data_IF_241093838280
#
_entry.id   IF_241093838280
#
_cell.length_a   1.000
_cell.length_b   1.000
_cell.length_c   1.000
_cell.angle_alpha   90.00
_cell.angle_beta   90.00
_cell.angle_gamma   90.00
#
_symmetry.space_group_name_H-M   'P 1'
#
loop_
_entity.id
_entity.type
_entity.pdbx_description
1 polymer ?
#
# COMPACT_ATOMS: atom_id res chain seq x y z
N UNK A 1 2.63 -16.12 23.36
CA UNK A 1 2.97 -15.88 21.92
C UNK A 1 4.47 -15.51 21.61
N UNK A 2 4.63 -16.61 21.11
CA UNK A 2 5.87 -16.72 20.74
C UNK A 2 6.75 -15.62 19.96
N UNK A 3 7.62 -14.99 20.73
CA UNK A 3 8.68 -13.61 19.80
C UNK A 3 9.30 -14.05 19.01
N UNK A 4 8.91 -14.50 17.58
CA UNK A 4 9.37 -14.38 16.71
C UNK A 4 10.41 -13.50 16.38
N UNK A 5 11.43 -13.09 15.78
CA UNK A 5 12.27 -12.33 15.14
C UNK A 5 11.42 -11.69 13.71
N UNK A 6 11.39 -10.59 14.12
CA UNK A 6 10.69 -9.66 12.99
C UNK A 6 11.46 -10.17 11.54
N UNK A 7 10.28 -10.27 10.57
CA UNK A 7 10.57 -10.71 9.26
C UNK A 7 10.68 -9.45 8.38
N UNK A 8 11.87 -9.70 7.44
CA UNK A 8 11.97 -8.65 6.53
C UNK A 8 12.36 -9.39 5.17
N UNK A 9 11.41 -9.07 4.02
CA UNK A 9 11.23 -9.81 2.80
C UNK A 9 11.84 -8.78 1.94
N UNK A 10 12.36 -9.23 1.27
CA UNK A 10 13.36 -8.16 0.16
C UNK A 10 12.73 -8.64 -1.26
N UNK A 11 11.71 -7.61 -2.25
CA UNK A 11 11.21 -7.96 -2.85
C UNK A 11 12.08 -7.60 -4.46
N UNK A 12 12.57 -8.48 -5.27
CA UNK A 12 13.38 -8.23 -6.00
C UNK A 12 13.59 -7.12 -6.90
N UNK A 13 14.16 -6.20 -7.70
CA UNK A 13 14.26 -5.48 -8.84
C UNK A 13 13.82 -6.50 -10.20
N UNK A 14 12.91 -6.21 -10.81
CA UNK A 14 12.55 -6.99 -11.99
C UNK A 14 13.63 -7.07 -13.23
N UNK A 15 13.91 -8.17 -13.75
CA UNK A 15 15.24 -8.42 -14.60
C UNK A 15 16.69 -8.66 -14.45
N UNK A 16 17.51 -7.95 -14.64
CA UNK A 16 18.98 -8.29 -14.54
C UNK A 16 19.69 -7.15 -14.04
N UNK A 17 18.98 -6.05 -13.64
CA UNK A 17 20.00 -4.81 -13.19
C UNK A 17 21.09 -5.53 -12.39
N UNK A 18 22.19 -5.31 -12.32
CA UNK A 18 23.36 -5.78 -11.32
C UNK A 18 23.39 -4.62 -10.60
N UNK A 19 23.14 -3.36 -10.83
CA UNK A 19 23.55 -2.49 -9.72
C UNK A 19 22.12 -2.81 -8.55
N UNK A 20 21.27 -2.89 -8.99
CA UNK A 20 19.97 -3.07 -8.27
C UNK A 20 19.91 -4.55 -7.48
N UNK A 21 20.89 -5.80 -7.81
CA UNK A 21 21.21 -7.06 -7.36
C UNK A 21 21.85 -6.72 -6.05
N UNK A 22 22.99 -6.13 -6.78
CA UNK A 22 24.20 -5.73 -5.67
C UNK A 22 23.71 -5.24 -4.09
N UNK A 23 22.64 -4.51 -4.42
CA UNK A 23 22.09 -3.41 -3.30
C UNK A 23 21.05 -4.24 -2.61
N UNK A 24 20.40 -5.30 -3.14
CA UNK A 24 19.30 -5.93 -2.58
C UNK A 24 20.67 -7.43 -1.50
N UNK A 25 21.26 -7.58 -2.59
CA UNK A 25 22.29 -8.97 -2.24
C UNK A 25 23.42 -8.28 -0.79
N UNK A 26 23.46 -7.30 -0.66
CA UNK A 26 24.30 -5.94 0.26
C UNK A 26 23.48 -6.06 1.67
N UNK A 27 22.19 -5.66 1.24
CA UNK A 27 20.72 -5.14 2.35
C UNK A 27 20.78 -7.11 3.44
N UNK A 28 20.58 -7.97 2.15
CA UNK A 28 20.65 -9.42 2.82
C UNK A 28 21.64 -10.06 3.60
N UNK A 29 22.44 -9.80 2.90
CA UNK A 29 23.97 -10.02 3.66
C UNK A 29 24.26 -9.80 5.42
N UNK A 30 24.11 -8.15 5.23
CA UNK A 30 23.93 -7.59 6.38
C UNK A 30 23.05 -7.65 7.69
N UNK A 31 21.91 -7.80 6.94
CA UNK A 31 21.05 -8.25 8.09
C UNK A 31 21.06 -9.70 8.51
N UNK A 32 21.40 -10.66 7.36
CA UNK A 32 22.08 -11.84 8.40
C UNK A 32 22.83 -11.73 9.02
N UNK A 33 23.98 -11.37 9.08
CA UNK A 33 25.11 -11.33 9.80
C UNK A 33 24.90 -10.31 11.18
N UNK A 34 24.00 -9.25 10.88
CA UNK A 34 23.40 -8.95 12.37
C UNK A 34 22.53 -9.89 13.32
N UNK A 35 22.08 -11.26 12.94
CA UNK A 35 21.20 -11.66 13.42
C UNK A 35 19.79 -11.62 14.43
N UNK A 36 19.07 -10.51 13.89
CA UNK A 36 18.26 -10.11 14.81
C UNK A 36 17.02 -9.86 14.09
N UNK A 37 16.60 -10.16 12.86
CA UNK A 37 15.53 -10.45 11.93
C UNK A 37 16.23 -11.72 11.16
N UNK A 38 14.57 -11.98 10.65
CA UNK A 38 14.24 -12.89 9.34
C UNK A 38 14.44 -12.46 7.87
N UNK A 39 15.29 -12.78 7.48
CA UNK A 39 15.24 -12.00 5.68
C UNK A 39 14.96 -12.95 4.84
N UNK A 40 13.86 -13.09 4.07
CA UNK A 40 13.28 -13.51 3.26
C UNK A 40 13.40 -13.22 1.46
N UNK A 41 13.52 -13.67 0.84
CA UNK A 41 14.12 -13.06 -0.99
C UNK A 41 12.48 -13.15 -1.73
N UNK A 42 12.20 -12.76 -2.76
CA UNK A 42 10.63 -13.10 -3.48
C UNK A 42 11.05 -12.35 -4.78
N UNK A 43 10.65 -12.67 -5.71
CA UNK A 43 10.51 -11.99 -7.15
C UNK A 43 9.61 -10.31 -6.97
N UNK A 44 9.96 -9.65 -7.93
CA UNK A 44 9.17 -8.57 -7.64
C UNK A 44 7.25 -8.73 -7.48
N UNK A 45 7.05 -8.00 -6.21
CA UNK A 45 6.13 -7.62 -5.82
C UNK A 45 4.73 -7.75 -6.36
N UNK A 46 4.89 -7.10 -7.50
CA UNK A 46 4.05 -6.61 -8.55
C UNK A 46 3.43 -7.60 -9.56
N UNK A 47 4.15 -8.07 -9.81
CA UNK A 47 4.71 -9.66 -11.50
C UNK A 47 4.10 -10.70 -10.37
N UNK A 48 4.02 -10.40 -8.95
CA UNK A 48 3.53 -12.47 -8.70
C UNK A 48 1.84 -12.66 -9.19
N UNK A 49 1.99 -14.16 -9.46
CA UNK A 49 0.82 -14.49 -9.61
C UNK A 49 -0.21 -14.75 -8.37
N UNK A 50 -1.36 -15.30 -8.56
CA UNK A 50 -1.93 -15.04 -7.55
C UNK A 50 -1.72 -16.93 -6.40
N UNK A 51 -1.66 -17.83 -7.15
CA UNK A 51 -0.83 -19.05 -7.04
C UNK A 51 0.36 -19.18 -6.95
N UNK A 52 1.36 -18.13 -6.95
CA UNK A 52 2.75 -18.11 -6.83
C UNK A 52 3.21 -18.30 -5.15
N UNK A 53 4.12 -19.32 -4.98
CA UNK A 53 4.86 -19.60 -3.81
C UNK A 53 5.15 -18.31 -2.57
N UNK A 54 6.00 -17.33 -3.17
CA UNK A 54 6.10 -16.13 -2.86
C UNK A 54 5.17 -15.27 -1.88
N UNK A 55 3.76 -15.72 -2.96
CA UNK A 55 2.95 -14.37 -2.24
C UNK A 55 1.87 -15.58 -1.14
N UNK A 56 2.10 -17.00 -1.24
CA UNK A 56 1.94 -17.69 -0.65
C UNK A 56 2.35 -17.63 0.94
N UNK A 57 3.95 -17.03 0.88
CA UNK A 57 4.55 -17.00 2.24
C UNK A 57 4.25 -15.53 2.97
N UNK A 58 4.10 -14.13 1.76
CA UNK A 58 3.62 -13.17 2.46
C UNK A 58 1.89 -13.39 3.29
N UNK A 59 1.48 -14.18 2.46
CA UNK A 59 0.09 -14.66 3.17
C UNK A 59 0.06 -15.43 4.77
N UNK A 60 1.15 -16.16 4.20
CA UNK A 60 1.05 -16.90 6.40
C UNK A 60 1.81 -16.18 7.15
N UNK A 61 2.31 -15.29 6.68
CA UNK A 61 3.21 -14.23 8.05
C UNK A 61 2.30 -13.60 9.20
N UNK A 62 2.45 -14.06 10.47
CA UNK A 62 1.10 -13.88 11.32
C UNK A 62 0.89 -12.81 11.74
N UNK A 63 2.25 -11.74 11.73
CA UNK A 63 2.61 -10.78 12.68
C UNK A 63 3.30 -9.42 11.82
N UNK A 64 3.76 -8.37 11.78
CA UNK A 64 4.32 -7.27 11.66
C UNK A 64 5.92 -7.95 10.95
N UNK A 65 5.83 -7.16 9.90
CA UNK A 65 7.07 -7.67 8.78
C UNK A 65 7.58 -6.22 8.71
N UNK A 66 8.97 -6.46 7.45
CA UNK A 66 9.34 -5.27 6.86
C UNK A 66 9.30 -5.87 5.26
N UNK A 67 9.07 -4.62 4.36
CA UNK A 67 9.01 -5.16 2.91
C UNK A 67 9.74 -4.06 2.37
N UNK A 68 11.03 -4.62 1.52
CA UNK A 68 12.23 -3.28 0.75
C UNK A 68 11.13 -3.97 -0.62
N UNK A 69 11.58 -2.89 -1.42
CA UNK A 69 10.75 -3.41 -2.96
C UNK A 69 11.24 -1.81 -3.59
N UNK A 70 10.93 -2.11 -4.75
CA UNK A 70 11.47 -1.07 -5.82
C UNK A 70 9.93 0.09 -6.44
N UNK A 71 9.08 0.01 -5.26
CA UNK A 71 8.05 0.32 -5.75
C UNK A 71 8.06 1.33 -4.49
N UNK A 72 7.01 2.59 -4.71
CA UNK A 72 7.10 3.24 -3.63
C UNK A 72 6.02 3.21 -2.76
N UNK A 73 6.26 3.36 -1.25
CA UNK A 73 5.70 2.72 -0.18
C UNK A 73 3.97 2.45 -0.33
N UNK A 74 3.11 3.46 -0.54
CA UNK A 74 2.06 3.89 -0.68
C UNK A 74 2.02 2.45 -1.82
N UNK A 75 1.98 2.22 -3.54
CA UNK A 75 2.02 1.30 -4.08
C UNK A 75 2.53 -0.08 -3.47
N UNK A 76 3.47 -0.42 -2.88
CA UNK A 76 3.82 -1.52 -2.38
C UNK A 76 2.65 -2.02 -0.87
N UNK A 77 2.43 -1.10 -0.51
CA UNK A 77 0.70 -1.01 0.53
C UNK A 77 -0.41 -1.71 -0.28
N UNK A 78 -0.52 -0.80 -1.22
CA UNK A 78 -2.31 -1.31 -2.13
C UNK A 78 -2.20 -2.67 -2.91
N UNK A 79 -0.94 -3.16 -3.19
CA UNK A 79 -0.47 -3.92 -4.31
C UNK A 79 -0.65 -5.11 -3.59
N UNK A 80 -0.13 -5.24 -1.53
CA UNK A 80 -0.23 -6.15 -0.38
C UNK A 80 -1.84 -6.49 -0.02
N UNK A 81 -2.30 -5.24 -0.36
CA UNK A 81 -4.15 -5.28 0.73
C UNK A 81 -4.46 -5.70 -0.72
N UNK A 82 -4.25 -5.99 -2.02
CA UNK A 82 -5.34 -6.46 -2.87
C UNK A 82 -5.02 -7.34 -3.39
N UNK A 83 -3.87 -8.15 -2.75
CA UNK A 83 -3.55 -9.79 -2.48
C UNK A 83 -4.15 -10.12 -1.24
N UNK A 84 -4.82 -9.64 -0.80
CA UNK A 84 -5.27 -9.67 0.82
C UNK A 84 -3.95 -9.98 2.01
N UNK A 85 -3.51 -9.19 1.88
CA UNK A 85 -2.49 -9.18 2.70
C UNK A 85 -2.49 -7.59 3.64
N UNK A 86 -3.34 -7.65 4.18
CA UNK A 86 -3.83 -6.65 4.80
C UNK A 86 -2.98 -5.84 6.23
N UNK A 87 -2.80 -4.92 6.47
CA UNK A 87 -2.06 -4.65 7.82
C UNK A 87 -1.70 -2.76 7.75
N UNK A 88 -1.82 -2.50 8.92
CA UNK A 88 -1.26 -1.12 9.13
C UNK A 88 -0.12 -0.26 7.94
N UNK A 89 0.05 0.59 7.42
CA UNK A 89 1.07 1.60 6.81
C UNK A 89 2.28 1.85 8.13
N UNK A 90 3.74 0.91 8.38
CA UNK A 90 4.56 1.19 9.11
C UNK A 90 5.41 3.01 8.61
N UNK A 91 5.40 3.69 9.18
CA UNK A 91 6.08 4.33 9.69
C UNK A 91 8.36 4.58 9.39
N UNK A 92 8.49 4.94 8.02
CA UNK A 92 10.04 4.54 7.80
C UNK A 92 10.49 6.11 7.86
N UNK A 93 11.69 6.46 8.08
CA UNK A 93 12.60 7.54 8.42
C UNK A 93 13.30 7.18 6.82
N UNK A 94 13.39 6.59 5.57
CA UNK A 94 14.41 6.31 4.52
C UNK A 94 13.19 7.52 3.79
N UNK A 95 13.36 8.74 3.89
CA UNK A 95 12.60 9.80 2.59
C UNK A 95 13.54 10.02 1.28
N UNK A 96 13.16 10.44 0.47
CA UNK A 96 13.85 11.14 -0.59
C UNK A 96 14.67 12.37 -0.40
N UNK A 97 15.54 12.78 -0.58
CA UNK A 97 16.35 13.86 -0.21
C UNK A 97 15.67 14.90 -1.07
N UNK A 98 15.29 14.47 -2.25
CA UNK A 98 14.79 15.75 -3.36
C UNK A 98 13.42 16.01 -2.78
N UNK A 99 12.62 15.41 -1.97
CA UNK A 99 11.53 15.98 -1.48
C UNK A 99 11.69 17.41 -0.35
N UNK A 100 12.79 17.66 0.03
CA UNK A 100 12.90 18.56 1.10
C UNK A 100 13.52 20.19 0.68
N UNK A 101 13.19 20.35 -0.88
CA UNK A 101 13.09 21.55 -1.31
C UNK A 101 11.83 22.20 -1.28
N UNK A 102 10.44 21.49 -1.48
CA UNK A 102 9.65 21.96 -1.25
C UNK A 102 9.41 23.05 0.40
N UNK A 103 9.39 24.37 0.32
CA UNK A 103 9.21 24.84 2.08
C UNK A 103 8.18 24.24 2.52
N UNK A 104 8.54 23.72 3.63
CA UNK A 104 7.39 23.20 4.55
C UNK A 104 6.48 24.28 5.10
N UNK A 105 5.82 25.27 4.41
CA UNK A 105 4.99 26.17 5.30
C UNK A 105 3.88 25.22 6.18
N UNK A 106 4.31 25.62 7.72
CA UNK A 106 4.27 24.63 8.59
C UNK A 106 2.01 24.71 9.00
N UNK A 107 1.36 25.15 8.14
CA UNK A 107 0.08 25.30 8.21
C UNK A 107 -0.49 24.39 7.70
N UNK A 108 -0.17 23.91 6.40
CA UNK A 108 -0.87 22.75 5.39
C UNK A 108 -0.59 21.56 5.78
N UNK A 109 0.23 21.01 6.89
CA UNK A 109 0.56 19.57 7.68
C UNK A 109 -1.56 19.45 8.53
N UNK A 110 -1.51 21.08 9.26
CA UNK A 110 -2.76 21.29 10.27
C UNK A 110 -4.11 20.28 9.21
N UNK A 111 -4.14 20.97 7.94
CA UNK A 111 -5.37 21.56 7.38
C UNK A 111 -5.92 19.71 6.56
N UNK A 112 -4.75 19.56 6.31
CA UNK A 112 -4.96 17.74 5.84
C UNK A 112 -5.00 16.98 6.98
N UNK A 113 -4.90 16.89 8.02
CA UNK A 113 -5.28 16.25 9.24
C UNK A 113 -6.85 16.18 9.58
N UNK A 114 -7.50 17.44 9.47
CA UNK A 114 -8.70 18.04 9.86
C UNK A 114 -9.77 17.38 8.37
N UNK A 115 -9.10 17.27 7.17
CA UNK A 115 -10.10 16.94 6.22
C UNK A 115 -10.15 15.47 5.83
N UNK A 116 -8.96 14.61 6.39
CA UNK A 116 -9.17 13.28 6.33
C UNK A 116 -10.32 12.48 7.90
N UNK A 117 -10.55 13.15 8.62
CA UNK A 117 -10.93 13.21 9.20
C UNK A 117 -12.50 12.73 9.28
N UNK A 118 -13.20 12.90 7.75
CA UNK A 118 -14.08 13.18 8.01
C UNK A 118 -15.38 11.74 7.17
N UNK A 119 -13.77 10.78 6.60
CA UNK A 119 -14.66 9.86 5.53
C UNK A 119 -13.54 8.83 5.59
N UNK A 120 -12.67 8.74 7.25
CA UNK A 120 -12.12 7.51 7.17
C UNK A 120 -13.02 6.01 7.68
N UNK A 121 -14.47 6.36 7.98
CA UNK A 121 -15.61 5.60 8.40
C UNK A 121 -15.93 4.72 7.60
N UNK A 122 -15.76 5.03 6.18
CA UNK A 122 -16.87 4.21 5.25
C UNK A 122 -15.93 3.07 4.61
N UNK A 123 -14.83 2.75 4.45
CA UNK A 123 -14.01 1.97 3.50
C UNK A 123 -13.37 0.93 4.35
N UNK A 124 -13.14 0.70 5.28
CA UNK A 124 -12.21 0.13 5.94
C UNK A 124 -12.50 -1.36 7.16
N UNK A 125 -13.85 -1.45 6.90
CA UNK A 125 -14.89 -2.51 7.49
C UNK A 125 -14.75 -3.71 6.64
N UNK A 126 -14.00 -4.13 5.43
CA UNK A 126 -14.61 -5.59 4.62
C UNK A 126 -13.15 -6.41 4.48
N UNK A 127 -12.07 -5.90 5.41
CA UNK A 127 -10.69 -6.77 5.27
C UNK A 127 -10.07 -6.67 6.84
N UNK A 128 -10.45 -7.85 7.43
CA UNK A 128 -10.22 -8.06 8.50
C UNK A 128 -9.00 -7.19 9.21
N UNK A 129 -9.19 -6.35 10.13
CA UNK A 129 -7.99 -5.72 10.72
C UNK A 129 -7.44 -6.65 11.29
N UNK A 130 -5.85 -7.29 10.95
CA UNK A 130 -4.68 -7.55 11.28
C UNK A 130 -4.31 -6.72 12.37
N UNK A 131 -4.11 -6.91 13.53
CA UNK A 131 -3.53 -5.77 14.71
C UNK A 131 -2.00 -5.47 13.80
N UNK A 132 -1.49 -6.39 13.06
CA UNK A 132 0.55 -5.88 12.28
C UNK A 132 -0.01 -4.57 11.81
N UNK A 133 1.50 -4.31 11.47
CA UNK A 133 1.97 -3.19 10.91
C UNK A 133 2.77 -3.68 9.59
N UNK A 134 2.75 -3.36 8.50
CA UNK A 134 3.91 -3.65 7.43
C UNK A 134 4.39 -2.29 7.25
N UNK A 135 5.78 -2.36 7.38
CA UNK A 135 7.09 -1.22 6.72
C UNK A 135 7.10 -1.30 5.49
N UNK A 136 6.43 -0.22 4.59
CA UNK A 136 7.14 -0.90 3.06
C UNK A 136 8.28 0.29 2.95
N UNK A 137 9.58 0.09 2.67
CA UNK A 137 10.43 0.59 2.43
C UNK A 137 11.08 0.67 1.21
N UNK A 138 11.19 2.03 0.27
CA UNK A 138 11.49 1.98 -0.89
C UNK A 138 12.56 1.89 -0.93
N UNK A 139 13.28 1.12 -2.07
CA UNK A 139 14.89 0.79 -2.37
C UNK A 139 15.35 1.64 -3.51
N UNK A 140 14.78 2.63 -3.99
CA UNK A 140 14.69 3.74 -4.73
C UNK A 140 15.73 5.12 -4.01
N UNK A 141 15.63 5.39 -2.74
CA UNK A 141 15.79 6.41 -1.78
C UNK A 141 17.13 6.27 -1.37
N UNK A 142 18.09 4.99 -1.29
CA UNK A 142 19.79 5.26 -1.09
C UNK A 142 19.80 3.75 -1.51
N UNK A 143 21.14 4.35 -2.15
CA UNK A 143 22.05 3.77 -2.86
C UNK A 143 23.19 2.67 -2.11
N UNK A 144 23.33 2.79 -0.25
CA UNK A 144 23.71 2.46 0.29
C UNK A 144 22.64 1.42 0.99
N UNK A 145 23.53 0.09 1.27
CA UNK A 145 22.77 -0.65 2.21
C UNK A 145 22.96 -0.66 3.26
N UNK A 146 23.39 0.18 4.11
CA UNK A 146 23.65 0.60 5.38
C UNK A 146 22.36 1.03 6.44
N UNK A 147 22.18 2.36 5.31
CA UNK A 147 21.12 2.93 5.52
C UNK A 147 19.39 2.05 5.87
N UNK A 148 19.39 0.92 4.99
CA UNK A 148 18.75 -0.13 4.42
C UNK A 148 18.21 -0.65 6.34
N UNK A 149 19.47 -1.26 7.18
CA UNK A 149 20.25 -1.90 7.64
C UNK A 149 19.40 -1.29 9.21
N UNK A 150 20.39 0.17 8.90
CA UNK A 150 19.89 0.80 10.36
C UNK A 150 17.92 0.96 10.97
N UNK A 151 17.68 1.02 9.64
CA UNK A 151 16.22 1.61 9.51
C UNK A 151 15.69 0.35 9.81
N UNK A 152 15.83 -0.65 9.41
CA UNK A 152 15.58 -1.76 10.05
C UNK A 152 15.63 -2.24 11.28
N UNK A 153 16.75 -2.26 12.01
CA UNK A 153 17.32 -2.35 13.23
C UNK A 153 16.74 -1.33 13.71
N UNK A 154 15.87 -0.48 13.88
CA UNK A 154 15.48 0.76 14.08
C UNK A 154 13.82 0.12 14.31
N UNK A 155 13.34 -0.34 13.25
CA UNK A 155 12.09 -0.67 13.78
C UNK A 155 12.19 -1.68 14.60
N UNK A 156 13.07 -3.20 14.59
CA UNK A 156 12.98 -4.27 14.97
C UNK A 156 13.22 -3.87 16.80
N UNK A 157 13.60 -2.94 16.69
CA UNK A 157 13.80 -2.28 18.86
C UNK A 157 12.67 -1.90 19.07
N UNK A 158 11.87 -0.95 18.10
CA UNK A 158 10.82 -0.45 18.51
C UNK A 158 9.73 -1.59 19.12
N UNK A 159 9.58 -2.58 17.90
CA UNK A 159 8.81 -3.76 18.31
C UNK A 159 9.28 -4.20 19.47
N UNK A 160 10.21 -4.70 19.86
CA UNK A 160 10.90 -5.08 20.92
C UNK A 160 10.61 -4.57 22.00
N UNK A 161 9.95 -3.22 22.07
CA UNK A 161 10.19 -2.83 23.61
C UNK A 161 8.62 -3.05 23.98
N UNK A 162 8.34 -3.36 24.95
CA UNK A 162 6.80 -3.84 25.71
C UNK A 162 6.15 -2.58 26.12
N UNK A 163 5.11 -2.78 25.61
CA UNK A 163 4.17 -1.36 26.42
C UNK A 163 3.73 -1.40 27.25
N UNK A 164 4.26 -1.31 28.43
CA UNK A 164 3.86 -1.12 30.20
C UNK A 164 1.74 -0.20 29.41
N UNK A 165 1.05 -0.91 29.51
CA UNK A 165 0.19 -0.42 30.32
C UNK A 165 0.10 0.42 31.58
N UNK A 166 0.09 1.61 31.25
CA UNK A 166 0.28 2.39 32.51
C UNK A 166 -1.71 2.07 33.17
N UNK A 167 -1.31 1.05 33.93
CA UNK A 167 -2.62 0.75 34.98
C UNK A 167 -3.09 1.72 35.62
N UNK A 168 -4.10 2.47 35.31
CA UNK A 168 -4.70 3.64 36.09
C UNK A 168 -5.91 2.49 36.59
N UNK A 169 -5.33 1.78 37.46
CA UNK A 169 -6.27 0.86 38.58
C UNK A 169 -7.32 1.63 39.29
N UNK A 170 -8.56 2.10 38.51
CA UNK A 170 -9.65 2.33 39.02
C UNK A 170 -10.07 1.66 39.73
N UNK A 171 -10.65 1.50 41.05
CA UNK A 171 -11.26 0.71 41.88
C UNK A 171 -13.05 0.50 41.35
N UNK A 172 -12.84 -0.49 40.64
CA UNK A 172 -14.38 -0.60 40.19
C UNK A 172 -14.94 -1.64 41.13
N UNK A 173 -15.71 -1.32 42.30
CA UNK A 173 -16.79 -2.29 43.21
C UNK A 173 -17.62 -2.49 42.17
N UNK A 174 -17.64 -3.85 41.34
CA UNK A 174 -18.73 -4.36 41.32
C UNK A 174 -18.13 -6.29 41.48
N UNK A 175 -18.86 -7.08 42.49
CA UNK A 175 -18.60 -7.98 42.72
C UNK A 175 -19.53 -9.30 41.65
N UNK A 176 -18.99 -10.03 41.21
CA UNK A 176 -20.47 -11.04 40.66
C UNK A 176 -20.60 -11.93 41.52
N UNK A 177 -21.85 -12.65 41.99
CA UNK A 177 -22.04 -13.62 42.79
C UNK A 177 -21.52 -15.21 42.21
N UNK A 178 -20.68 -15.44 43.01
CA UNK A 178 -20.12 -17.16 42.67
C UNK A 178 -21.39 -18.29 42.60
N UNK A 179 -21.05 -18.75 41.46
CA UNK A 179 -22.21 -20.09 41.68
C UNK A 179 -21.21 -21.35 41.69
N UNK A 180 -21.07 -22.39 42.09
CA UNK A 180 -20.31 -23.38 42.44
C UNK A 180 -20.65 -24.80 41.34
N UNK A 181 -19.81 -25.14 40.39
CA UNK A 181 -19.76 -25.53 39.57
C UNK A 181 -18.74 -26.76 39.90
N UNK A 182 -19.19 -27.55 40.38
CA UNK A 182 -18.25 -29.16 40.93
C UNK A 182 -18.37 -29.94 39.68
N UNK A 183 -17.47 -30.18 38.37
CA UNK A 183 -17.33 -31.49 37.62
C UNK A 183 -16.00 -32.04 37.86
N UNK A 184 -15.32 -32.85 37.42
CA UNK A 184 -14.24 -33.88 38.16
C UNK A 184 -13.06 -33.69 36.49
N UNK A 185 -12.11 -33.29 36.43
CA UNK A 185 -11.34 -33.42 35.31
C UNK A 185 -11.10 -34.84 35.52
N UNK A 186 -11.08 -35.15 34.15
CA UNK A 186 -10.17 -36.57 33.67
C UNK A 186 -9.07 -36.00 32.78
N UNK A 187 -8.02 -36.05 33.06
CA UNK A 187 -6.89 -36.15 32.36
C UNK A 187 -6.31 -37.05 31.35
N UNK A 188 -6.19 -37.12 30.18
CA UNK A 188 -5.82 -38.18 29.31
C UNK A 188 -4.48 -38.22 29.41
N UNK A 189 -3.74 -39.46 29.23
CA UNK A 189 -2.17 -39.98 29.41
C UNK A 189 -1.39 -39.62 28.58
N UNK A 190 0.05 -39.46 28.77
CA UNK A 190 0.96 -39.12 27.92
C UNK A 190 1.30 -40.63 27.46
N UNK A 191 1.72 -40.64 26.55
CA UNK A 191 2.72 -41.83 25.67
C UNK A 191 4.22 -41.10 26.05
N UNK A 192 5.33 -41.92 26.47
CA UNK A 192 6.50 -41.93 26.73
C UNK A 192 6.94 -43.07 25.13
N UNK A 193 8.26 -42.44 24.37
CA UNK A 193 9.42 -43.26 23.90
C UNK A 193 9.72 -42.40 22.85
N UNK A 194 11.25 -42.03 23.15
CA UNK A 194 12.40 -41.90 21.72
C UNK A 194 11.90 -43.07 20.99
N UNK A 195 12.81 -42.74 19.69
CA UNK A 195 14.27 -42.62 19.53
C UNK A 195 14.53 -41.92 18.11
N UNK A 196 15.40 -41.32 17.84
CA UNK A 196 15.55 -41.12 16.64
C UNK A 196 16.49 -39.57 16.28
N UNK A 197 17.93 -40.02 16.82
CA UNK A 197 19.10 -39.03 16.68
C UNK A 197 19.56 -38.83 15.47
N UNK A 198 19.02 -37.47 14.55
CA UNK A 198 20.27 -37.12 13.30
C UNK A 198 20.07 -35.43 13.62
N UNK A 199 21.45 -35.15 14.45
CA UNK A 199 22.40 -34.19 14.24
C UNK A 199 22.15 -33.17 13.01
N UNK A 200 22.73 -32.42 13.56
CA UNK A 200 23.03 -31.16 12.47
C UNK A 200 22.44 -29.64 12.91
N UNK A 201 22.53 -28.86 14.08
CA UNK A 201 22.68 -27.37 14.51
C UNK A 201 23.00 -26.83 13.48
N UNK A 202 23.33 -26.45 12.40
CA UNK A 202 23.53 -25.47 11.66
C UNK A 202 23.02 -24.37 11.78
N UNK A 203 22.68 -23.14 12.47
CA UNK A 203 22.25 -22.35 12.81
C UNK A 203 23.27 -21.25 11.62
N UNK A 204 23.26 -21.52 10.59
CA UNK A 204 23.70 -20.82 9.57
C UNK A 204 22.54 -19.94 8.66
N UNK A 205 22.76 -18.42 9.37
CA UNK A 205 21.81 -17.59 8.56
C UNK A 205 21.43 -17.90 6.52
N UNK A 206 20.50 -18.58 6.98
CA UNK A 206 20.04 -18.87 5.42
C UNK A 206 19.16 -17.79 4.69
N UNK A 207 19.27 -17.18 3.09
CA UNK A 207 18.38 -16.31 2.68
C UNK A 207 17.48 -17.45 2.49
N UNK A 208 16.15 -17.29 3.10
CA UNK A 208 15.20 -18.05 2.13
C UNK A 208 14.79 -17.41 0.88
N UNK A 209 15.05 -18.14 -0.23
CA UNK A 209 14.68 -17.54 -1.96
C UNK A 209 13.52 -18.08 -1.90
N UNK A 210 12.33 -17.55 -1.90
CA UNK A 210 11.04 -18.26 -2.24
C UNK A 210 10.88 -17.94 -3.59
N UNK A 211 11.01 -18.85 -4.53
CA UNK A 211 10.62 -18.90 -5.90
C UNK A 211 11.08 -18.32 -6.59
N UNK A 212 12.42 -17.66 -6.69
CA UNK A 212 13.03 -16.94 -7.20
C UNK A 212 13.70 -17.11 -8.66
N UNK A 213 13.38 -18.68 -9.04
CA UNK A 213 13.75 -19.71 -10.02
C UNK A 213 12.72 -19.63 -11.27
N UNK A 214 11.55 -19.10 -10.75
CA UNK A 214 10.80 -18.85 -11.76
C UNK A 214 10.81 -17.04 -12.14
N UNK A 215 11.06 -16.99 -13.47
CA UNK A 215 10.94 -15.86 -14.26
C UNK A 215 9.45 -15.34 -13.91
N UNK A 216 9.06 -14.70 -13.28
CA UNK A 216 7.67 -14.49 -13.23
C UNK A 216 7.50 -13.08 -14.61
N UNK A 217 6.40 -13.27 -14.99
CA UNK A 217 5.79 -12.49 -16.18
C UNK A 217 5.95 -11.02 -15.97
N UNK A 218 5.93 -9.92 -16.37
CA UNK A 218 6.31 -8.44 -16.37
C UNK A 218 4.36 -7.92 -16.49
N UNK A 219 3.74 -7.70 -15.68
CA UNK A 219 2.43 -7.67 -15.58
C UNK A 219 1.92 -6.02 -15.84
N UNK A 220 0.96 -5.53 -16.02
CA UNK A 220 0.21 -4.23 -15.78
C UNK A 220 -1.07 -4.07 -15.79
N UNK A 221 -1.63 -3.60 -14.56
CA UNK A 221 -2.82 -3.23 -14.42
C UNK A 221 -3.08 -2.08 -12.76
N UNK A 222 -3.84 -1.68 -12.94
CA UNK A 222 -4.27 -0.43 -11.90
C UNK A 222 -4.47 -1.41 -10.41
N UNK A 223 -4.06 -0.34 -9.65
CA UNK A 223 -4.17 -0.30 -8.16
C UNK A 223 -4.94 0.80 -7.26
N UNK A 224 -6.04 0.16 -6.91
CA UNK A 224 -6.85 1.43 -6.26
C UNK A 224 -6.22 1.23 -4.33
N UNK A 225 -6.15 2.57 -4.26
CA UNK A 225 -5.96 2.99 -3.15
C UNK A 225 -7.54 3.34 -2.34
N UNK A 226 -7.61 2.71 -1.47
CA UNK A 226 -8.89 3.12 -0.60
C UNK A 226 -9.27 3.53 0.34
N UNK A 227 -7.76 4.72 0.79
CA UNK A 227 -7.78 5.67 1.49
C UNK A 227 -8.00 7.30 0.79
N UNK A 228 -7.91 7.13 -0.47
CA UNK A 228 -8.05 8.67 -1.41
C UNK A 228 -9.59 8.01 -1.86
N UNK A 229 -9.74 7.23 -2.32
CA UNK A 229 -10.68 6.46 -3.29
C UNK A 229 -11.52 6.69 -2.40
N UNK A 230 -13.16 8.25 -3.54
CA UNK A 230 -14.02 8.18 -2.83
C UNK A 230 -14.96 7.82 -3.31
N UNK A 231 -14.92 6.55 -4.23
CA UNK A 231 -16.00 5.96 -4.68
C UNK A 231 -17.01 6.35 -5.25
N UNK A 232 -15.94 7.62 -6.62
CA UNK A 232 -17.27 8.04 -7.58
C UNK A 232 -17.14 7.45 -8.98
N UNK A 233 -16.88 6.28 -9.16
CA UNK A 233 -16.94 5.34 -9.99
C UNK A 233 -16.60 6.13 -11.64
N UNK A 234 -15.58 7.19 -11.69
CA UNK A 234 -15.08 7.02 -13.21
C UNK A 234 -14.16 6.69 -13.48
N UNK A 235 -13.54 5.71 -13.11
CA UNK A 235 -12.54 5.12 -13.47
C UNK A 235 -13.21 3.74 -14.49
N UNK A 236 -14.23 3.35 -14.10
CA UNK A 236 -15.26 2.33 -14.20
C UNK A 236 -15.42 2.91 -15.36
N UNK A 237 -16.43 3.67 -15.19
CA UNK A 237 -17.25 4.46 -16.27
C UNK A 237 -16.55 4.83 -17.71
N UNK A 238 -15.31 5.33 -17.24
CA UNK A 238 -14.20 5.60 -18.42
C UNK A 238 -13.54 4.65 -19.06
N UNK A 239 -13.17 3.68 -18.45
CA UNK A 239 -12.53 2.12 -18.95
C UNK A 239 -13.25 1.18 -19.69
N UNK A 240 -12.57 1.26 -20.83
CA UNK A 240 -13.63 0.40 -22.22
C UNK A 240 -13.13 -0.75 -22.25
N UNK A 241 -12.06 -0.95 -21.24
CA UNK A 241 -11.07 -2.66 -21.19
C UNK A 241 -11.78 -3.44 -20.50
N UNK A 242 -13.26 -3.51 -19.52
CA UNK A 242 -13.41 -4.42 -18.90
C UNK A 242 -12.66 -4.58 -17.34
N UNK A 243 -11.34 -3.96 -16.70
CA UNK A 243 -10.63 -3.87 -16.22
C UNK A 243 -11.70 -3.40 -14.64
N UNK A 244 -12.39 -2.76 -14.62
CA UNK A 244 -12.93 -2.74 -13.16
C UNK A 244 -14.70 -3.11 -13.12
N UNK A 245 -14.63 -3.87 -11.77
CA UNK A 245 -16.22 -3.83 -11.48
C UNK A 245 -16.69 -3.33 -9.93
N UNK A 246 -17.76 -3.79 -9.78
CA UNK A 246 -18.33 -3.06 -8.23
C UNK A 246 -18.76 -4.37 -7.59
N UNK A 247 -18.73 -3.97 -6.18
CA UNK A 247 -18.49 -5.28 -5.13
C UNK A 247 -20.18 -5.73 -4.48
N UNK A 248 -20.43 -6.25 -4.01
CA UNK A 248 -21.41 -6.42 -3.10
C UNK A 248 -21.92 -5.45 -2.22
N UNK A 249 -21.48 -4.40 -1.88
CA UNK A 249 -21.17 -2.70 -1.19
C UNK A 249 -21.22 -2.09 -2.27
N UNK A 250 -21.28 -2.27 -3.66
CA UNK A 250 -21.41 -0.84 -4.44
C UNK A 250 -19.97 -0.32 -4.41
N UNK A 251 -19.07 -1.22 -3.75
CA UNK A 251 -17.46 -0.24 -3.82
C UNK A 251 -16.88 -1.00 -5.10
N UNK A 252 -15.83 0.15 -6.08
CA UNK A 252 -15.40 -0.09 -7.21
C UNK A 252 -13.95 -1.12 -6.67
N UNK A 253 -13.61 -1.84 -7.45
CA UNK A 253 -12.71 -2.95 -7.47
C UNK A 253 -12.03 -2.87 -8.92
N UNK A 254 -11.09 -3.16 -9.16
CA UNK A 254 -10.31 -3.92 -9.95
C UNK A 254 -10.53 -5.70 -10.35
N UNK A 255 -11.82 -5.49 -11.31
CA UNK A 255 -12.10 -7.23 -11.22
C UNK A 255 -11.42 -8.14 -12.30
N UNK A 256 -11.07 -7.50 -13.20
CA UNK A 256 -10.37 -8.07 -14.48
C UNK A 256 -9.16 -7.34 -14.77
N UNK A 257 -7.86 -7.83 -13.86
CA UNK A 257 -6.35 -7.02 -14.12
C UNK A 257 -5.74 -7.02 -15.26
N UNK A 258 -5.77 -8.55 -15.97
CA UNK A 258 -5.13 -8.91 -16.97
C UNK A 258 -5.77 -8.44 -18.18
N UNK A 259 -7.10 -7.87 -18.40
CA UNK A 259 -8.02 -6.98 -19.02
C UNK A 259 -7.68 -5.70 -19.66
N UNK A 260 -6.40 -5.56 -18.50
CA UNK A 260 -5.97 -4.32 -18.78
C UNK A 260 -4.77 -3.96 -19.81
N UNK A 261 -5.30 -2.67 -20.65
CA UNK A 261 -3.44 -2.19 -21.88
C UNK A 261 -2.59 -1.93 -21.37
N UNK A 262 -1.53 -3.02 -22.24
CA UNK A 262 -0.18 -2.58 -21.22
C UNK A 262 0.09 -1.37 -21.90
N UNK A 263 0.63 -0.67 -20.27
CA UNK A 263 1.11 0.81 -20.82
C UNK A 263 0.21 1.77 -20.97
N UNK A 264 -1.10 1.70 -20.70
CA UNK A 264 -2.15 2.26 -20.27
C UNK A 264 -2.50 3.15 -18.78
N UNK A 265 -2.31 4.68 -18.97
CA UNK A 265 -2.72 4.81 -17.45
C UNK A 265 -3.46 5.97 -17.28
N UNK A 266 -4.29 5.86 -18.60
CA UNK A 266 -5.55 6.58 -18.33
C UNK A 266 -6.57 6.83 -17.57
N UNK A 267 -7.18 6.03 -16.42
CA UNK A 267 -8.04 6.01 -15.92
C UNK A 267 -7.02 6.52 -14.63
N UNK A 268 -6.13 6.84 -14.34
CA UNK A 268 -5.29 7.64 -13.44
C UNK A 268 -5.43 8.64 -13.23
N UNK A 269 -6.03 9.23 -14.51
CA UNK A 269 -5.72 10.45 -14.80
C UNK A 269 -6.66 11.29 -14.91
N UNK A 270 -8.14 10.33 -14.89
CA UNK A 270 -9.82 10.82 -14.65
C UNK A 270 -9.90 10.66 -13.19
N UNK A 271 -9.13 9.82 -12.43
CA UNK A 271 -8.96 9.39 -11.00
C UNK A 271 -9.10 10.85 -10.28
N UNK A 272 -9.94 11.75 -10.05
CA UNK A 272 -10.10 13.16 -8.85
C UNK A 272 -9.13 13.51 -7.86
N UNK A 273 -9.08 11.77 -6.96
CA UNK A 273 -8.89 11.87 -6.20
C UNK A 273 -7.32 11.37 -5.84
N UNK A 274 -6.55 11.17 -6.99
CA UNK A 274 -5.61 10.13 -7.71
C UNK A 274 -5.40 8.79 -6.58
N UNK A 275 -6.56 8.18 -7.29
CA UNK A 275 -6.62 6.85 -6.16
C UNK A 275 -6.05 5.68 -7.01
N UNK A 276 -6.18 5.87 -8.50
CA UNK A 276 -5.70 4.67 -9.23
C UNK A 276 -4.13 4.43 -9.13
N UNK A 277 -3.49 3.85 -8.88
CA UNK A 277 -1.66 3.40 -9.14
C UNK A 277 -1.20 2.22 -10.06
N UNK A 278 -1.05 3.27 -10.94
CA UNK A 278 -0.04 1.71 -11.74
C UNK A 278 1.65 1.81 -11.23
N UNK A 279 2.47 0.84 -10.37
CA UNK A 279 2.64 0.88 -9.86
C UNK A 279 4.48 0.57 -10.43
N UNK A 280 4.47 0.09 -11.59
CA UNK A 280 5.92 0.56 -12.25
C UNK A 280 5.58 1.73 -13.66
N UNK A 281 4.83 2.56 -13.55
CA UNK A 281 4.40 3.65 -14.90
C UNK A 281 5.73 4.70 -14.19
N UNK A 282 6.40 5.42 -15.30
CA UNK A 282 7.47 5.72 -15.16
C UNK A 282 7.17 7.94 -14.60
N UNK A 283 6.00 7.83 -14.37
CA UNK A 283 5.45 8.99 -13.95
C UNK A 283 5.12 9.20 -12.58
N UNK A 284 6.12 9.03 -11.12
CA UNK A 284 5.81 9.04 -9.63
C UNK A 284 4.47 9.27 -9.13
N UNK A 285 3.47 10.18 -9.36
CA UNK A 285 2.83 10.71 -9.21
C UNK A 285 1.60 9.44 -9.52
N UNK A 286 1.70 8.94 -10.68
CA UNK A 286 0.92 7.57 -11.43
C UNK A 286 1.02 6.35 -10.37
N UNK A 287 2.57 6.32 -10.57
CA UNK A 287 3.14 5.23 -10.08
C UNK A 287 2.86 5.38 -8.11
N UNK A 288 1.90 6.16 -7.85
CA UNK A 288 1.73 5.98 -6.13
C UNK A 288 3.01 6.77 -5.40
N UNK A 289 3.82 7.21 -5.72
CA UNK A 289 4.55 8.88 -5.03
C UNK A 289 3.54 9.33 -4.17
N UNK A 290 4.31 9.26 -2.98
CA UNK A 290 3.46 10.34 -1.76
C UNK A 290 3.80 12.07 -2.37
N UNK A 291 2.66 12.75 -1.65
CA UNK A 291 2.46 13.84 -2.52
C UNK A 291 0.87 14.07 -3.51
N UNK A 292 0.25 15.10 -3.79
CA UNK A 292 -0.87 15.30 -4.48
C UNK A 292 -0.93 15.15 -5.94
N UNK A 293 0.01 13.96 -6.90
CA UNK A 293 -0.71 13.38 -7.94
C UNK A 293 -0.27 14.14 -8.76
N UNK A 294 -0.59 14.20 -10.02
CA UNK A 294 -0.52 15.23 -11.21
C UNK A 294 -1.37 16.32 -10.92
N UNK A 295 -2.25 16.21 -9.65
CA UNK A 295 -3.08 17.31 -9.05
C UNK A 295 -2.51 18.58 -8.20
N UNK A 296 -1.09 18.30 -7.44
CA UNK A 296 -0.64 19.11 -7.01
C UNK A 296 -0.14 19.80 -8.19
N UNK A 297 0.85 18.93 -9.05
CA UNK A 297 1.14 19.47 -10.56
C UNK A 297 0.30 20.36 -11.24
N UNK A 298 -0.53 20.40 -10.84
CA UNK A 298 -2.07 21.17 -11.43
C UNK A 298 -1.41 22.52 -11.20
N UNK A 299 -1.43 23.33 -10.09
CA UNK A 299 -0.94 24.59 -10.20
C UNK A 299 0.37 25.14 -10.61
N UNK A 300 1.01 24.09 -10.81
CA UNK A 300 2.82 24.62 -11.02
C UNK A 300 3.22 24.61 -12.74
N UNK A 301 2.34 23.51 -13.14
CA UNK A 301 2.44 23.11 -14.86
C UNK A 301 1.33 24.25 -15.65
N UNK A 302 0.83 25.43 -15.48
CA UNK A 302 -0.19 26.23 -16.00
C UNK A 302 0.57 27.66 -15.71
N UNK A 303 1.72 27.86 -15.33
CA UNK A 303 2.69 29.07 -14.95
C UNK A 303 4.06 28.61 -15.66
N UNK A 304 4.54 27.41 -16.57
CA UNK A 304 5.57 27.16 -16.77
C UNK A 304 5.64 27.17 -18.38
N UNK A 305 4.27 26.97 -19.10
CA UNK A 305 4.11 26.70 -20.61
C UNK A 305 2.84 27.70 -20.87
N UNK A 306 2.81 28.89 -20.04
CA UNK A 306 2.15 30.08 -21.00
C UNK A 306 0.79 29.73 -21.73
N UNK A 307 -0.04 29.02 -21.16
CA UNK A 307 -1.33 28.64 -21.23
C UNK A 307 -2.33 28.92 -20.41
N UNK A 308 -3.52 29.80 -20.66
CA UNK A 308 -4.65 30.07 -19.83
C UNK A 308 -5.59 28.62 -19.28
N UNK A 309 -5.82 28.64 -18.37
CA UNK A 309 -7.16 27.70 -17.89
C UNK A 309 -7.20 26.81 -18.51
N UNK A 310 -6.91 26.04 -17.14
CA UNK A 310 -7.92 24.59 -16.30
C UNK A 310 -7.15 23.20 -16.83
N UNK A 311 -6.33 22.92 -15.42
CA UNK A 311 -5.18 21.70 -15.89
C UNK A 311 -6.28 20.48 -15.43
N UNK A 312 -7.16 20.50 -15.58
CA UNK A 312 -8.52 19.45 -15.46
C UNK A 312 -8.71 18.58 -16.48
N UNK A 313 -9.39 20.02 -17.39
CA UNK A 313 -9.76 19.59 -18.73
C UNK A 313 -8.39 19.10 -19.86
N UNK A 314 -6.80 19.44 -19.62
CA UNK A 314 -5.65 19.46 -20.04
C UNK A 314 -5.57 17.88 -19.40
N UNK A 315 -6.15 17.48 -18.39
CA UNK A 315 -5.96 15.96 -17.40
C UNK A 315 -6.55 14.73 -18.29
N UNK A 316 -8.00 15.78 -18.42
CA UNK A 316 -9.29 14.13 -19.19
C UNK A 316 -8.53 14.08 -20.94
N UNK A 317 -8.39 15.36 -21.50
CA UNK A 317 -7.75 15.02 -22.74
C UNK A 317 -6.74 14.48 -23.06
N UNK A 318 -5.79 14.40 -22.52
CA UNK A 318 -4.90 13.26 -21.93
C UNK A 318 -4.90 11.99 -21.93
N UNK A 319 -6.14 11.74 -20.89
CA UNK A 319 -6.61 10.45 -20.49
C UNK A 319 -7.42 9.53 -21.72
N UNK A 320 -8.26 10.44 -22.66
CA UNK A 320 -9.09 10.13 -23.38
C UNK A 320 -8.26 9.81 -24.78
N UNK A 321 -6.96 10.63 -25.21
CA UNK A 321 -6.05 10.25 -26.39
C UNK A 321 -5.08 9.18 -25.65
N UNK A 322 -4.79 8.58 -24.40
CA UNK A 322 -4.05 7.62 -23.79
C UNK A 322 -4.85 6.42 -24.51
N UNK A 323 -6.26 6.27 -24.22
CA UNK A 323 -7.18 5.24 -24.34
C UNK A 323 -7.74 5.15 -25.23
N UNK A 324 -8.08 6.01 -26.31
CA UNK A 324 -8.34 5.88 -27.67
C UNK A 324 -7.48 5.35 -28.88
N UNK A 325 -5.92 5.51 -28.47
CA UNK A 325 -4.67 5.11 -28.84
C UNK A 325 -4.86 3.59 -28.93
N UNK A 326 -5.19 3.22 -27.89
CA UNK A 326 -5.38 1.89 -27.08
C UNK A 326 -6.07 1.22 -27.69
N UNK A 327 -7.73 2.14 -27.85
CA UNK A 327 -8.86 0.88 -28.40
C UNK A 327 -8.18 1.06 -29.99
N UNK A 328 -7.56 1.92 -31.25
CA UNK A 328 -7.20 2.29 -32.10
C UNK A 328 -6.08 1.06 -32.74
N UNK A 329 -4.92 0.89 -31.76
CA UNK A 329 -4.31 -0.27 -31.67
C UNK A 329 -4.58 -1.87 -31.07
N UNK A 330 -5.76 -1.91 -31.16
CA UNK A 330 -7.15 -3.15 -30.75
C UNK A 330 -7.80 -3.08 -32.04
N UNK A 331 -7.99 -2.28 -32.83
CA UNK A 331 -8.73 -2.40 -34.25
C UNK A 331 -10.14 -1.69 -33.76
N UNK A 332 -10.11 -1.31 -32.65
CA UNK A 332 -11.74 -0.68 -32.51
C UNK A 332 -11.53 1.07 -33.19
N UNK A 333 -12.77 1.58 -33.10
CA UNK A 333 -12.76 2.86 -33.58
C UNK A 333 -12.39 3.98 -31.95
N UNK A 334 -11.98 5.04 -32.61
CA UNK A 334 -11.65 5.68 -31.45
C UNK A 334 -12.53 6.40 -31.17
N UNK A 335 -13.26 6.51 -29.80
CA UNK A 335 -14.46 7.20 -29.38
C UNK A 335 -14.51 8.66 -28.93
N UNK A 336 -13.19 9.33 -28.43
CA UNK A 336 -13.29 10.42 -28.05
C UNK A 336 -14.39 10.62 -26.85
N UNK A 337 -14.47 12.14 -27.17
CA UNK A 337 -15.02 12.83 -25.31
C UNK A 337 -16.41 12.68 -25.48
N UNK A 338 -17.26 11.48 -26.45
CA UNK A 338 -18.40 10.84 -26.42
C UNK A 338 -18.81 9.85 -25.37
N UNK A 339 -17.73 9.40 -25.17
CA UNK A 339 -17.78 7.51 -24.35
C UNK A 339 -17.19 8.05 -23.27
N UNK A 340 -17.69 7.16 -22.15
CA UNK A 340 -16.62 7.29 -21.11
C UNK A 340 -16.33 8.17 -20.29
N UNK A 341 -16.93 9.33 -20.71
CA UNK A 341 -16.38 10.76 -19.93
C UNK A 341 -17.08 11.01 -18.57
N UNK A 342 -16.39 11.08 -17.56
CA UNK A 342 -16.66 11.31 -16.09
C UNK A 342 -17.99 12.36 -15.75
N UNK A 343 -19.17 12.08 -15.91
CA UNK A 343 -20.52 12.94 -15.82
C UNK A 343 -20.78 13.18 -14.30
N UNK A 344 -20.50 12.21 -13.73
CA UNK A 344 -21.16 11.81 -12.01
C UNK A 344 -20.75 12.79 -11.40
N UNK A 345 -20.04 13.84 -11.26
CA UNK A 345 -19.35 15.07 -10.66
C UNK A 345 -20.14 16.22 -11.57
N UNK A 346 -20.38 16.19 -12.25
CA UNK A 346 -20.71 17.32 -13.65
C UNK A 346 -22.18 17.83 -12.39
N UNK A 347 -22.52 17.24 -11.18
CA UNK A 347 -23.51 17.86 -10.81
C UNK A 347 -23.74 17.86 -9.03
N UNK A 348 -22.67 17.44 -8.70
CA UNK A 348 -22.38 17.65 -6.81
C UNK A 348 -22.11 19.05 -6.62
N UNK A 349 -23.53 19.47 -6.20
CA UNK A 349 -23.79 21.16 -6.15
C UNK A 349 -22.37 20.91 -4.70
N UNK A 350 -21.93 22.28 -4.73
CA UNK A 350 -21.76 22.89 -3.52
C UNK A 350 -22.51 22.72 -3.03
N UNK A 351 -22.86 21.57 -1.70
CA UNK A 351 -24.17 21.99 -0.72
C UNK A 351 -24.27 23.03 -0.17
N UNK A 352 -25.27 23.90 -0.49
CA UNK A 352 -25.74 25.29 -0.01
C UNK A 352 -25.13 25.13 1.75
N UNK A 353 -24.07 26.13 1.70
CA UNK A 353 -23.86 26.34 2.68
C UNK A 353 -25.04 26.16 4.15
N UNK A 354 -24.95 24.94 4.75
CA UNK A 354 -25.70 24.73 6.02
C UNK A 354 -25.14 25.22 7.28
N UNK A 355 -26.28 24.96 8.38
CA UNK A 355 -26.08 25.37 9.64
C UNK A 355 -24.19 24.98 10.37
N UNK A 356 -24.04 23.71 9.66
CA UNK A 356 -22.97 23.81 10.70
C UNK A 356 -21.39 23.84 9.49
N UNK A 357 -21.41 24.56 8.44
CA UNK A 357 -20.51 25.47 7.73
C UNK A 357 -20.54 26.71 8.72
N UNK A 358 -21.71 27.36 8.94
CA UNK A 358 -21.80 28.42 10.10
C UNK A 358 -21.04 28.25 11.01
N UNK A 359 -21.30 27.18 11.48
CA UNK A 359 -20.88 26.62 13.36
C UNK A 359 -19.32 26.58 13.01
N UNK A 360 -18.75 26.09 12.02
CA UNK A 360 -17.42 26.22 11.87
C UNK A 360 -16.43 27.32 11.92
N UNK A 361 -16.97 28.15 10.44
CA UNK A 361 -16.62 29.20 10.70
C UNK A 361 -16.36 30.46 12.17
N UNK A 362 -17.54 30.23 13.33
CA UNK A 362 -18.00 30.88 14.27
C UNK A 362 -17.02 30.29 15.09
N UNK A 363 -16.33 28.95 15.04
CA UNK A 363 -15.48 28.08 16.08
C UNK A 363 -13.77 29.13 15.61
N UNK A 364 -13.46 29.43 14.55
CA UNK A 364 -12.51 29.67 13.68
C UNK A 364 -11.80 31.06 14.37
N UNK A 365 -12.93 32.17 14.85
CA UNK A 365 -13.11 33.54 14.99
C UNK A 365 -13.23 33.76 16.15
N UNK A 366 -12.93 32.64 17.49
CA UNK A 366 -11.86 32.96 18.83
C UNK A 366 -10.54 32.75 19.29
#
# INVERSE_FOLDING_TARGET
MASGKLTVVISQAPGKNPVKRALEEDIAVQLMLGGQVDVSVIPHLYDLPADHTGLMFLRSLPGHFVILSWLYPRAAHWVLDRQKIGGRLGRTRLVDEDEDEAETDDDSVAILAEMNGAHAETASETHGKTSRTIWSIDLRVRSDAAAYVEEIQRIAAEIAVPVVSLGLSFPSKSTPPQAPSTLPVISPPTPIAEIGAASGANTSGSVQQIGTEELTKRRWYPVIDYSRCTNCMECIDFCLFGVYGVDALDRILVEQQDSCKKGCPACSRVCPANAIIFPEHKTAAIAGADGDGPAAFKVDLSKLFGGGNDSAESALEMAVKERDQELVADGREAVGMKVGIPKRQEGKAQSPRDNLDDLLDSLDSF
#
